data_IF_629069826647
#
_entry.id   IF_629069826647
#
_cell.length_a   1.000
_cell.length_b   1.000
_cell.length_c   1.000
_cell.angle_alpha   90.00
_cell.angle_beta   90.00
_cell.angle_gamma   90.00
#
_symmetry.space_group_name_H-M   'P 1'
#
loop_
_entity.id
_entity.type
_entity.pdbx_description
1 polymer ?
#
# COMPACT_ATOMS: atom_id res chain seq x y z
N UNK A 1 -34.07 -37.64 31.01
CA UNK A 1 -33.10 -36.96 32.00
C UNK A 1 -31.78 -37.82 31.97
N UNK A 2 -31.08 -38.37 31.54
CA UNK A 2 -29.97 -39.86 31.07
C UNK A 2 -29.03 -38.18 29.96
N UNK A 3 -29.42 -38.19 29.30
CA UNK A 3 -29.45 -37.37 27.87
C UNK A 3 -28.94 -35.98 28.36
N UNK A 4 -29.30 -35.29 29.19
CA UNK A 4 -29.11 -33.82 29.46
C UNK A 4 -28.09 -34.01 30.14
N UNK A 5 -27.57 -34.46 31.80
CA UNK A 5 -26.20 -34.92 32.16
C UNK A 5 -25.46 -34.76 31.05
N UNK A 6 -25.42 -36.26 30.01
CA UNK A 6 -24.34 -36.28 29.20
C UNK A 6 -23.65 -35.16 28.64
N UNK A 7 -24.51 -34.06 28.25
CA UNK A 7 -24.45 -32.52 27.37
C UNK A 7 -24.01 -31.74 28.23
N UNK A 8 -24.27 -31.59 29.79
CA UNK A 8 -24.05 -30.75 30.82
C UNK A 8 -22.31 -30.86 30.94
N UNK A 9 -21.76 -32.19 30.97
CA UNK A 9 -20.87 -32.57 31.63
C UNK A 9 -19.48 -32.58 30.08
N UNK A 10 -20.12 -32.69 29.07
CA UNK A 10 -19.40 -32.61 28.39
C UNK A 10 -19.30 -31.02 27.99
N UNK A 11 -19.72 -29.89 27.86
CA UNK A 11 -19.56 -28.80 27.87
C UNK A 11 -18.90 -28.33 29.19
N UNK A 12 -19.12 -28.33 30.18
CA UNK A 12 -17.93 -28.29 31.18
C UNK A 12 -16.48 -28.41 30.85
N UNK A 13 -16.53 -29.65 30.21
CA UNK A 13 -15.09 -30.20 30.17
C UNK A 13 -14.68 -29.05 29.24
N UNK A 14 -14.66 -29.32 27.33
CA UNK A 14 -14.90 -28.35 26.83
C UNK A 14 -14.42 -26.94 27.03
N UNK A 15 -15.05 -26.19 28.12
CA UNK A 15 -15.28 -25.18 28.07
C UNK A 15 -13.89 -24.55 29.22
N UNK A 16 -13.60 -25.72 30.48
CA UNK A 16 -12.01 -25.73 31.01
C UNK A 16 -11.03 -25.81 30.04
N UNK A 17 -10.93 -27.17 29.45
CA UNK A 17 -9.67 -27.12 28.25
C UNK A 17 -9.29 -26.06 27.34
N UNK A 18 -10.04 -25.66 27.03
CA UNK A 18 -9.69 -24.09 26.54
C UNK A 18 -9.16 -22.67 27.19
N UNK A 19 -9.76 -23.08 28.56
CA UNK A 19 -9.03 -21.90 29.59
C UNK A 19 -7.52 -21.71 29.23
N UNK A 20 -7.59 -20.78 29.60
CA UNK A 20 -5.92 -20.00 29.86
C UNK A 20 -5.60 -20.84 31.21
N UNK A 21 -4.32 -21.24 31.52
CA UNK A 21 -3.92 -22.14 32.96
C UNK A 21 -4.72 -21.22 34.49
N UNK A 22 -4.27 -20.10 34.30
CA UNK A 22 -4.30 -19.49 35.32
C UNK A 22 -5.87 -19.08 35.47
N UNK A 23 -7.02 -19.02 34.41
CA UNK A 23 -7.96 -19.12 34.67
C UNK A 23 -8.39 -20.70 35.25
N UNK A 24 -7.98 -21.81 34.85
CA UNK A 24 -8.37 -23.17 35.20
C UNK A 24 -8.42 -23.30 36.65
N UNK A 25 -7.50 -22.70 37.34
CA UNK A 25 -7.51 -22.96 38.83
C UNK A 25 -8.67 -22.28 39.81
N UNK A 26 -8.77 -20.65 39.14
CA UNK A 26 -9.56 -20.33 39.51
C UNK A 26 -11.37 -20.42 39.39
N UNK A 27 -11.40 -21.24 38.29
CA UNK A 27 -12.76 -21.93 37.84
C UNK A 27 -13.09 -23.13 38.13
N UNK A 28 -12.02 -24.26 38.37
CA UNK A 28 -12.16 -25.36 39.04
C UNK A 28 -13.27 -25.92 39.56
N UNK A 29 -14.34 -25.06 40.45
CA UNK A 29 -14.93 -25.31 41.41
C UNK A 29 -16.46 -24.99 40.77
N UNK A 30 -16.45 -24.63 39.60
CA UNK A 30 -17.89 -24.63 39.26
C UNK A 30 -18.25 -25.72 38.10
N UNK A 31 -19.24 -26.12 38.95
CA UNK A 31 -19.61 -27.43 38.34
C UNK A 31 -20.95 -27.08 37.00
N UNK A 32 -21.58 -25.94 36.93
CA UNK A 32 -22.29 -25.75 36.11
C UNK A 32 -21.78 -25.06 34.94
N UNK A 33 -21.91 -25.44 33.59
CA UNK A 33 -21.30 -24.66 32.35
C UNK A 33 -21.95 -23.52 32.03
N UNK A 34 -23.04 -23.28 32.11
CA UNK A 34 -23.72 -22.02 32.26
C UNK A 34 -23.30 -20.83 32.88
N UNK A 35 -23.53 -20.92 34.42
CA UNK A 35 -22.14 -20.49 35.53
C UNK A 35 -21.00 -20.33 35.38
N UNK A 36 -20.44 -21.19 34.47
CA UNK A 36 -19.06 -20.51 34.32
C UNK A 36 -18.82 -19.88 32.97
N UNK A 37 -19.61 -20.17 32.39
CA UNK A 37 -19.69 -19.61 31.03
C UNK A 37 -19.97 -17.80 31.32
N UNK A 38 -21.04 -17.84 32.21
CA UNK A 38 -21.49 -16.26 32.58
C UNK A 38 -20.34 -15.42 33.79
N UNK A 39 -19.78 -16.03 34.32
CA UNK A 39 -18.76 -16.04 35.25
C UNK A 39 -17.48 -15.17 34.01
N UNK A 40 -17.25 -15.95 33.06
CA UNK A 40 -15.88 -15.39 32.35
C UNK A 40 -16.35 -14.66 31.60
N UNK A 41 -17.87 -14.62 30.94
CA UNK A 41 -18.46 -13.03 29.89
C UNK A 41 -18.44 -11.80 30.83
N UNK A 42 -18.81 -12.51 32.12
CA UNK A 42 -18.79 -11.11 33.01
C UNK A 42 -17.46 -10.38 33.24
N UNK A 43 -16.53 -11.23 33.14
CA UNK A 43 -14.80 -10.87 33.72
C UNK A 43 -14.65 -10.27 32.21
N UNK A 44 -15.06 -10.53 31.25
CA UNK A 44 -14.30 -10.17 29.63
C UNK A 44 -15.19 -9.11 29.38
N UNK A 45 -16.61 -9.09 29.46
CA UNK A 45 -17.42 -8.07 28.89
C UNK A 45 -17.11 -6.50 29.12
N UNK A 46 -16.01 -6.33 30.15
CA UNK A 46 -15.80 -4.89 30.38
C UNK A 46 -14.73 -4.62 29.21
N UNK A 47 -13.60 -5.62 28.75
CA UNK A 47 -12.79 -5.94 27.92
C UNK A 47 -13.46 -5.08 26.30
N UNK A 48 -14.81 -5.32 26.06
CA UNK A 48 -15.18 -4.53 24.89
C UNK A 48 -15.57 -3.26 24.99
N UNK A 49 -15.57 -2.32 26.35
CA UNK A 49 -15.42 -1.36 26.61
C UNK A 49 -14.25 -0.64 26.22
N UNK A 50 -12.96 -1.26 26.35
CA UNK A 50 -12.20 -0.61 25.70
C UNK A 50 -11.53 -0.28 24.13
N UNK A 51 -11.89 -2.21 23.66
CA UNK A 51 -11.47 -2.30 22.50
C UNK A 51 -12.29 -1.68 21.37
N UNK A 52 -13.49 -1.57 22.05
CA UNK A 52 -14.61 -0.59 20.99
C UNK A 52 -14.19 0.58 20.48
N UNK A 53 -13.95 2.07 21.32
CA UNK A 53 -13.84 2.63 20.55
C UNK A 53 -12.49 3.21 19.98
N UNK A 54 -11.26 1.76 20.13
CA UNK A 54 -9.96 2.04 19.52
C UNK A 54 -9.79 1.34 17.73
N UNK A 55 -11.27 0.22 17.82
CA UNK A 55 -11.85 -0.38 16.27
C UNK A 55 -11.96 0.70 16.19
N UNK A 56 -13.17 1.43 16.39
CA UNK A 56 -14.13 2.64 15.85
C UNK A 56 -12.46 3.86 15.27
N UNK A 57 -11.90 4.03 16.04
CA UNK A 57 -11.17 4.79 15.55
C UNK A 57 -10.04 4.50 14.63
N UNK A 58 -9.71 3.36 14.85
CA UNK A 58 -8.54 2.70 14.09
C UNK A 58 -9.93 2.15 12.50
N UNK A 59 -10.99 1.91 12.47
CA UNK A 59 -11.60 1.95 11.71
C UNK A 59 -11.76 3.54 10.78
N UNK A 60 -11.63 4.20 11.31
CA UNK A 60 -12.01 5.91 10.65
C UNK A 60 -10.98 6.38 10.21
N UNK A 61 -9.68 6.27 10.63
CA UNK A 61 -8.45 6.68 10.35
C UNK A 61 -7.84 5.44 9.26
N UNK A 62 -8.39 4.45 9.10
CA UNK A 62 -7.98 3.66 8.21
C UNK A 62 -7.78 3.76 6.80
N UNK A 63 -6.78 3.88 6.42
CA UNK A 63 -6.51 4.52 4.89
C UNK A 63 -5.28 3.91 3.97
N UNK A 64 -5.80 3.14 2.53
CA UNK A 64 -4.99 2.26 2.24
C UNK A 64 -3.40 2.88 1.60
N UNK A 65 -3.39 4.15 1.72
CA UNK A 65 -1.91 4.56 0.93
C UNK A 65 -0.90 4.87 2.23
N UNK A 66 -1.79 4.30 3.37
CA UNK A 66 -0.71 4.30 4.80
C UNK A 66 -0.07 2.90 5.07
N UNK A 67 -0.05 1.87 4.27
CA UNK A 67 0.64 0.41 4.15
C UNK A 67 1.56 0.46 2.64
N UNK A 68 2.18 -0.09 2.78
CA UNK A 68 3.24 -0.88 1.87
C UNK A 68 2.66 -1.21 0.83
N UNK A 69 1.72 -2.43 1.22
CA UNK A 69 1.19 -3.35 0.28
C UNK A 69 -0.01 -3.61 0.33
N UNK A 70 -0.98 -4.10 -0.44
CA UNK A 70 -2.29 -3.92 -0.46
C UNK A 70 -2.49 -5.30 0.34
N UNK A 71 -1.55 -6.17 0.65
CA UNK A 71 -1.81 -7.30 2.16
C UNK A 71 -1.84 -7.02 3.01
N UNK A 72 -1.06 -5.99 3.64
CA UNK A 72 -0.50 -5.17 4.57
C UNK A 72 -1.78 -4.25 5.15
N UNK A 73 -2.79 -3.81 4.44
CA UNK A 73 -4.02 -3.28 4.58
C UNK A 73 -4.92 -4.39 4.64
N UNK A 74 -5.32 -4.94 4.09
CA UNK A 74 -5.90 -6.23 3.74
C UNK A 74 -6.23 -6.85 5.37
N UNK A 75 -4.87 -7.43 6.08
CA UNK A 75 -4.73 -7.93 7.23
C UNK A 75 -5.48 -6.76 8.12
N UNK A 76 -4.87 -5.53 8.26
CA UNK A 76 -5.31 -4.78 8.89
C UNK A 76 -7.30 -4.50 9.39
N UNK A 77 -7.67 -4.37 8.03
CA UNK A 77 -8.87 -4.06 8.07
C UNK A 77 -9.42 -5.47 7.89
N UNK A 78 -9.17 -6.41 8.47
CA UNK A 78 -9.53 -7.61 8.72
C UNK A 78 -9.47 -7.98 10.50
N UNK A 79 -8.19 -7.50 10.81
CA UNK A 79 -8.17 -7.00 12.18
C UNK A 79 -9.58 -6.21 12.92
N UNK A 80 -9.22 -4.80 12.29
CA UNK A 80 -10.54 -3.97 12.84
C UNK A 80 -11.48 -4.23 12.50
N UNK A 81 -12.32 -5.08 11.46
CA UNK A 81 -13.35 -5.64 11.54
C UNK A 81 -14.03 -6.53 12.25
N UNK A 82 -12.94 -7.58 13.03
CA UNK A 82 -13.18 -9.02 13.29
C UNK A 82 -13.19 -8.24 15.20
N UNK A 83 -12.35 -6.95 15.43
CA UNK A 83 -13.01 -6.40 16.94
C UNK A 83 -14.40 -5.60 16.76
N UNK A 84 -14.08 -5.11 15.67
CA UNK A 84 -16.08 -4.36 15.76
C UNK A 84 -16.68 -5.62 15.87
N UNK A 85 -16.44 -6.49 15.34
CA UNK A 85 -17.66 -7.96 15.45
C UNK A 85 -17.58 -8.42 16.78
N UNK A 86 -16.81 -8.30 17.15
CA UNK A 86 -16.45 -9.21 18.96
C UNK A 86 -16.94 -7.88 19.46
N UNK A 87 -17.51 -6.27 19.40
CA UNK A 87 -17.98 -5.65 19.97
C UNK A 87 -19.49 -5.50 19.77
N UNK A 88 -19.78 -6.76 19.10
CA UNK A 88 -21.38 -6.18 18.05
C UNK A 88 -21.48 -5.24 16.97
N UNK A 89 -20.76 -4.67 16.21
CA UNK A 89 -20.88 -4.48 15.02
C UNK A 89 -21.10 -4.89 13.73
N UNK A 90 -21.87 -5.13 13.03
CA UNK A 90 -22.21 -6.07 11.64
C UNK A 90 -21.55 -5.39 10.43
N UNK A 91 -20.24 -4.97 10.71
CA UNK A 91 -19.70 -4.75 8.87
C UNK A 91 -19.80 -5.53 8.13
N UNK A 92 -20.15 -5.14 7.12
CA UNK A 92 -20.27 -6.21 5.97
C UNK A 92 -20.05 -6.16 4.62
N UNK A 93 -19.72 -6.82 3.92
CA UNK A 93 -18.68 -6.80 2.82
C UNK A 93 -18.48 -5.43 2.23
N UNK A 94 -20.25 -4.92 1.88
CA UNK A 94 -19.87 -3.58 1.18
C UNK A 94 -19.52 -2.35 2.13
N UNK A 95 -19.39 -2.25 3.17
CA UNK A 95 -18.81 -1.45 4.25
C UNK A 95 -17.69 -1.78 3.98
N UNK A 96 -17.02 -2.85 4.22
CA UNK A 96 -15.77 -2.90 3.66
C UNK A 96 -15.08 -2.31 2.90
N UNK A 97 -15.41 -2.63 1.38
CA UNK A 97 -15.42 -2.24 -0.15
C UNK A 97 -15.28 -0.20 0.10
N UNK A 98 -16.72 -0.19 0.44
CA UNK A 98 -16.61 1.13 0.29
C UNK A 98 -15.41 1.46 1.35
N UNK A 99 -15.33 1.22 2.37
CA UNK A 99 -14.26 1.87 2.88
C UNK A 99 -13.19 1.59 2.26
N UNK A 100 -12.47 0.76 1.62
CA UNK A 100 -11.88 0.57 0.53
C UNK A 100 -11.72 1.74 -0.19
N UNK A 101 -12.90 1.76 -0.82
CA UNK A 101 -13.03 2.92 -1.88
C UNK A 101 -12.48 4.38 -1.31
N UNK A 102 -13.19 4.15 -0.42
CA UNK A 102 -12.98 6.21 0.55
C UNK A 102 -11.75 6.62 0.66
N UNK A 103 -10.82 5.34 0.57
CA UNK A 103 -8.91 5.93 0.80
C UNK A 103 -8.71 5.85 -0.27
N UNK A 104 -8.74 5.97 -1.74
CA UNK A 104 -8.00 6.05 -2.87
C UNK A 104 -7.74 7.69 -2.30
N UNK A 105 -6.53 7.54 -3.16
CA UNK A 105 -5.94 9.20 -2.94
C UNK A 105 -6.34 10.03 -3.99
N UNK A 106 -6.83 11.28 -3.92
CA UNK A 106 -7.40 12.20 -4.85
C UNK A 106 -6.94 12.01 -6.65
N UNK A 107 -5.80 11.90 -6.47
CA UNK A 107 -5.10 11.37 -7.74
C UNK A 107 -5.94 10.46 -8.44
N UNK A 108 -6.23 9.43 -7.77
CA UNK A 108 -7.04 7.92 -8.17
C UNK A 108 -7.96 7.94 -8.08
N UNK A 109 -8.95 8.98 -7.92
CA UNK A 109 -10.25 9.04 -8.21
C UNK A 109 -11.04 8.38 -9.64
N UNK A 110 -10.32 8.55 -10.55
CA UNK A 110 -10.84 7.40 -12.41
C UNK A 110 -10.78 5.49 -11.39
N UNK A 111 -9.68 5.65 -11.06
CA UNK A 111 -9.24 4.11 -10.19
C UNK A 111 -10.22 3.68 -9.69
N UNK A 112 -10.71 4.47 -8.54
CA UNK A 112 -11.71 4.14 -7.64
C UNK A 112 -13.07 3.98 -8.13
N UNK A 113 -13.17 5.42 -9.25
CA UNK A 113 -14.42 5.02 -10.38
C UNK A 113 -14.48 3.58 -10.89
N UNK A 114 -13.38 3.31 -11.65
CA UNK A 114 -13.45 1.74 -12.20
C UNK A 114 -13.44 0.45 -11.37
N UNK A 115 -13.25 0.67 -10.32
CA UNK A 115 -13.56 -0.42 -9.31
C UNK A 115 -14.47 -0.69 -8.46
N UNK A 116 -15.69 0.85 -8.58
CA UNK A 116 -17.01 0.67 -8.27
C UNK A 116 -17.94 0.43 -9.37
N UNK A 117 -17.52 0.52 -10.47
CA UNK A 117 -18.33 0.33 -11.49
C UNK A 117 -18.32 -1.13 -12.00
N UNK A 118 -17.08 -1.70 -11.50
CA UNK A 118 -17.30 -3.50 -11.35
C UNK A 118 -17.97 -4.05 -10.12
N UNK A 119 -19.05 -3.47 -9.43
CA UNK A 119 -19.69 -4.14 -8.73
C UNK A 119 -19.92 -5.32 -8.29
N UNK A 120 -18.59 -5.08 -7.62
CA UNK A 120 -18.17 -6.65 -6.51
C UNK A 120 -19.10 -7.04 -5.78
N UNK A 121 -19.39 -8.40 -5.32
CA UNK A 121 -20.51 -8.67 -4.27
C UNK A 121 -19.71 -8.94 -3.15
N UNK A 122 -18.65 -9.34 -2.96
CA UNK A 122 -17.54 -9.60 -1.65
C UNK A 122 -16.67 -8.84 -1.85
N UNK A 123 -16.19 -8.47 -0.56
CA UNK A 123 -14.82 -7.59 -0.29
C UNK A 123 -13.64 -8.43 -0.90
N UNK A 124 -13.56 -10.17 -0.68
CA UNK A 124 -12.51 -10.97 -1.08
C UNK A 124 -12.34 -10.50 -2.83
N UNK A 125 -13.32 -10.27 -3.30
CA UNK A 125 -13.27 -9.77 -4.87
C UNK A 125 -12.28 -8.83 -5.37
N UNK A 126 -12.46 -7.29 -4.57
CA UNK A 126 -12.12 -6.42 -4.48
C UNK A 126 -10.77 -6.59 -4.31
N UNK A 127 -10.31 -7.24 -2.96
CA UNK A 127 -8.59 -7.42 -2.69
C UNK A 127 -8.41 -8.10 -3.35
N UNK A 128 -8.24 -9.63 -4.00
CA UNK A 128 -7.88 -10.04 -4.81
C UNK A 128 -7.71 -8.97 -6.54
N UNK A 129 -8.28 -8.37 -6.69
CA UNK A 129 -8.26 -7.16 -8.15
C UNK A 129 -7.51 -6.44 -7.65
N UNK A 130 -7.06 -6.07 -6.56
CA UNK A 130 -6.36 -4.86 -6.39
C UNK A 130 -4.52 -5.51 -6.06
N UNK A 131 -4.91 -6.98 -5.25
CA UNK A 131 -3.72 -7.71 -5.94
C UNK A 131 -2.42 -7.88 -6.43
N UNK A 132 -3.65 -8.36 -7.99
CA UNK A 132 -3.38 -8.78 -8.93
C UNK A 132 -2.49 -7.39 -9.83
N UNK A 133 -3.50 -6.25 -9.18
CA UNK A 133 -3.28 -4.96 -9.88
C UNK A 133 -1.53 -4.32 -9.47
N UNK A 134 -1.37 -4.15 -8.06
CA UNK A 134 -0.39 -4.48 -7.00
C UNK A 134 0.60 -5.35 -7.94
N UNK A 135 0.50 -6.22 -8.11
CA UNK A 135 1.65 -7.25 -8.95
C UNK A 135 2.04 -7.21 -10.18
N UNK A 136 1.27 -6.59 -11.30
CA UNK A 136 1.01 -5.99 -12.64
C UNK A 136 1.96 -4.69 -12.59
N UNK A 137 1.21 -3.91 -11.93
CA UNK A 137 2.12 -2.33 -11.68
C UNK A 137 4.04 -3.03 -11.21
N UNK A 138 4.24 -3.57 -10.16
CA UNK A 138 5.58 -3.79 -10.00
C UNK A 138 6.62 -4.45 -11.37
N UNK A 139 5.84 -5.47 -11.96
CA UNK A 139 6.13 -6.38 -12.97
C UNK A 139 6.53 -5.01 -14.05
N UNK A 140 5.41 -4.34 -14.34
CA UNK A 140 5.89 -2.91 -15.43
C UNK A 140 6.87 -2.27 -14.88
N UNK A 141 7.23 -1.62 -13.70
CA UNK A 141 8.36 -1.10 -13.29
C UNK A 141 9.42 -1.48 -13.39
N UNK A 142 9.46 -2.81 -13.21
CA UNK A 142 10.58 -4.23 -13.28
C UNK A 142 10.87 -3.74 -14.79
N UNK A 143 10.05 -4.04 -15.43
CA UNK A 143 10.28 -4.04 -16.86
C UNK A 143 10.39 -2.78 -17.91
N UNK A 144 10.42 -2.01 -17.40
CA UNK A 144 10.36 -0.42 -17.90
C UNK A 144 12.25 -0.10 -17.57
N UNK A 145 12.61 -0.70 -16.11
CA UNK A 145 13.88 -0.22 -15.58
C UNK A 145 14.94 -1.45 -16.60
N UNK A 146 14.78 -2.46 -17.04
CA UNK A 146 15.25 -3.69 -17.31
C UNK A 146 15.75 -3.58 -19.10
N UNK A 147 15.20 -2.43 -19.15
CA UNK A 147 15.36 -1.84 -20.90
C UNK A 147 16.89 -1.69 -21.12
N UNK A 148 17.89 -2.69 -22.08
CA UNK A 148 19.02 -2.08 -21.42
C UNK A 148 19.60 -0.80 -22.52
N UNK A 149 20.58 -0.28 -21.91
CA UNK A 149 21.48 1.00 -21.56
C UNK A 149 21.92 0.85 -23.43
N UNK A 150 21.19 0.99 -24.50
CA UNK A 150 21.98 0.26 -26.08
C UNK A 150 20.85 0.52 -27.07
N UNK A 151 19.54 1.19 -27.57
CA UNK A 151 18.92 1.37 -27.90
C UNK A 151 19.19 2.20 -28.29
N UNK A 152 20.08 2.94 -28.56
CA UNK A 152 20.06 4.11 -29.40
C UNK A 152 19.39 4.33 -30.24
N UNK A 153 18.13 5.42 -29.96
CA UNK A 153 17.39 6.29 -30.94
C UNK A 153 18.49 6.16 -31.94
N UNK A 154 18.01 5.13 -33.31
CA UNK A 154 18.48 5.04 -34.58
C UNK A 154 18.07 6.42 -35.15
N UNK A 155 19.87 7.12 -35.29
CA UNK A 155 19.69 8.40 -35.19
C UNK A 155 19.07 8.07 -37.46
N UNK A 156 17.93 9.00 -37.59
CA UNK A 156 16.99 8.66 -39.11
C UNK A 156 18.40 9.38 -39.66
N UNK A 157 19.57 8.74 -39.76
CA UNK A 157 20.38 9.59 -40.97
C UNK A 157 19.96 9.45 -42.08
N UNK A 158 18.82 10.84 -42.80
CA UNK A 158 18.45 10.34 -44.19
C UNK A 158 19.49 10.54 -45.34
N UNK A 159 20.18 9.21 -45.33
CA UNK A 159 21.48 9.30 -47.14
C UNK A 159 20.16 10.28 -48.25
N UNK A 160 19.97 11.12 -48.26
CA UNK A 160 19.83 11.24 -49.63
C UNK A 160 20.79 11.64 -50.88
N UNK A 161 20.86 10.16 -51.39
CA UNK A 161 21.63 10.13 -52.61
C UNK A 161 21.12 10.91 -53.58
N UNK A 162 21.97 12.33 -53.99
CA UNK A 162 22.45 12.77 -55.07
C UNK A 162 23.33 13.04 -55.88
N UNK A 163 24.20 13.11 -56.85
CA UNK A 163 24.91 13.33 -57.73
C UNK A 163 24.89 14.46 -58.17
N UNK A 164 25.85 15.19 -58.17
CA UNK A 164 26.32 16.41 -59.01
C UNK A 164 27.96 16.78 -59.37
N UNK A 165 28.43 16.59 -60.35
CA UNK A 165 29.70 16.36 -60.61
C UNK A 165 30.24 18.06 -60.57
N UNK A 166 31.41 18.59 -60.41
CA UNK A 166 32.55 19.66 -60.14
C UNK A 166 33.77 19.27 -59.95
N UNK A 167 34.70 18.74 -60.87
CA UNK A 167 36.46 19.81 -60.69
C UNK A 167 36.93 20.06 -60.08
N UNK A 168 38.19 19.62 -59.37
CA UNK A 168 38.68 20.43 -58.57
C UNK A 168 40.59 20.11 -58.32
N UNK A 169 41.78 20.23 -59.23
CA UNK A 169 43.14 19.55 -58.88
C UNK A 169 43.36 19.97 -57.77
N UNK A 170 44.39 19.38 -57.14
CA UNK A 170 45.74 19.98 -56.35
C UNK A 170 46.21 19.80 -55.08
N UNK A 171 47.22 18.92 -54.98
CA UNK A 171 48.37 18.55 -54.08
C UNK A 171 48.83 18.56 -52.28
N UNK A 172 48.90 17.80 -51.89
CA UNK A 172 50.17 17.74 -51.22
C UNK A 172 50.38 18.98 -49.53
N UNK A 173 50.61 18.40 -48.67
CA UNK A 173 51.79 18.77 -48.06
C UNK A 173 51.65 19.87 -46.71
N UNK A 174 51.90 19.27 -45.52
CA UNK A 174 52.55 19.54 -44.57
C UNK A 174 52.84 21.26 -43.75
N UNK A 175 53.10 21.16 -42.30
CA UNK A 175 53.43 22.19 -41.79
C UNK A 175 52.75 22.54 -40.46
N UNK A 176 52.96 21.71 -39.31
CA UNK A 176 53.88 21.85 -38.01
C UNK A 176 53.77 23.06 -37.41
N UNK A 177 53.50 23.24 -36.21
CA UNK A 177 54.53 24.38 -35.60
C UNK A 177 54.07 25.87 -34.90
N UNK A 178 53.25 25.95 -33.81
CA UNK A 178 54.10 26.73 -32.89
C UNK A 178 53.91 28.44 -33.05
N UNK A 179 52.89 28.97 -31.95
CA UNK A 179 53.81 30.53 -31.41
C UNK A 179 52.70 31.22 -30.81
N UNK A 180 52.99 31.54 -29.53
CA UNK A 180 52.80 32.51 -28.46
C UNK A 180 52.07 33.74 -28.60
N UNK A 181 51.79 34.37 -27.53
CA UNK A 181 51.67 35.63 -27.09
C UNK A 181 50.22 36.86 -27.14
N UNK A 182 49.88 37.64 -26.47
CA UNK A 182 49.95 38.35 -25.33
C UNK A 182 48.82 38.72 -25.15
N UNK A 183 48.36 39.19 -23.32
CA UNK A 183 47.69 39.69 -22.32
C UNK A 183 47.78 41.61 -22.81
N UNK A 184 46.20 41.25 -22.44
CA UNK A 184 46.35 42.90 -21.76
C UNK A 184 44.58 43.14 -21.07
N UNK A 185 44.20 42.92 -19.98
CA UNK A 185 43.99 43.96 -19.03
C UNK A 185 42.82 44.83 -19.21
N UNK A 186 41.65 44.85 -18.45
CA UNK A 186 41.14 46.09 -17.87
C UNK A 186 39.63 46.08 -17.33
N UNK A 187 39.16 45.35 -16.05
CA UNK A 187 38.83 46.31 -15.08
C UNK A 187 37.71 47.30 -15.45
N UNK A 188 36.71 46.65 -15.08
CA UNK A 188 35.42 47.86 -14.66
C UNK A 188 34.17 47.19 -14.06
N UNK A 189 34.20 47.45 -12.89
CA UNK A 189 32.87 47.17 -11.81
C UNK A 189 32.67 48.75 -11.69
N UNK A 190 31.07 49.32 -11.12
CA UNK A 190 31.00 49.14 -9.92
C UNK A 190 29.00 49.14 -10.17
N UNK A 191 28.72 47.91 -9.40
CA UNK A 191 27.72 48.30 -8.52
C UNK A 191 25.89 48.91 -9.03
N UNK A 192 24.93 47.94 -8.50
CA UNK A 192 23.96 47.89 -7.42
C UNK A 192 22.77 46.91 -7.54
N UNK A 193 22.38 46.40 -6.61
CA UNK A 193 21.80 45.81 -5.24
C UNK A 193 20.57 46.31 -5.48
N UNK A 194 19.75 45.60 -4.22
CA UNK A 194 18.13 45.10 -4.19
C UNK A 194 17.54 44.29 -4.79
N UNK A 195 16.49 43.24 -4.71
CA UNK A 195 15.58 43.10 -3.72
C UNK A 195 14.78 41.84 -3.88
N UNK A 196 15.00 40.51 -3.49
CA UNK A 196 13.91 40.23 -2.27
C UNK A 196 12.50 40.44 -3.03
N UNK A 197 12.20 38.78 -3.12
CA UNK A 197 11.04 38.59 -2.16
C UNK A 197 10.50 37.21 -2.48
N UNK A 198 10.23 35.96 -0.99
CA UNK A 198 8.84 35.17 -1.20
C UNK A 198 7.53 35.34 -1.61
N UNK A 199 7.11 34.38 -2.40
CA UNK A 199 6.06 33.60 -1.23
C UNK A 199 5.83 32.23 -2.44
#
# INVERSE_FOLDING_TARGET
>A
MKHQFKTVRKSLIFLRHHLHEGLKSEYLTIKDPLTLWLSLKERYDHQKTVIFPKAQNDWLNLRLQDFKTVSEYNSTMFNITSRLRLCGENISDEAMMEKTFSTFHASNLLLQQQYRARQFKKYSELISCLMVAEQNNELLLKNHNSRPTGSVSINEANAASYNDHKKGHGKKNHGRENGKGSISKDRGKPYSKFRGNKF
#
